data_IF_081792521479
#
_entry.id   IF_081792521479
#
_cell.length_a   1.000
_cell.length_b   1.000
_cell.length_c   1.000
_cell.angle_alpha   90.00
_cell.angle_beta   90.00
_cell.angle_gamma   90.00
#
_symmetry.space_group_name_H-M   'P 1'
#
loop_
_entity.id
_entity.type
_entity.pdbx_description
1 polymer ?
#
# COMPACT_ATOMS: atom_id res chain seq x y z
N UNK A 1 -1.84 20.67 15.60
CA UNK A 1 -1.82 21.02 14.46
C UNK A 1 -1.74 22.55 14.10
N UNK A 2 -1.30 23.42 13.65
CA UNK A 2 -1.38 24.91 13.17
C UNK A 2 -2.66 25.00 12.55
N UNK A 3 -3.40 25.82 12.42
CA UNK A 3 -4.83 25.67 11.50
C UNK A 3 -4.47 25.98 10.26
N UNK A 4 -3.21 26.91 9.59
CA UNK A 4 -2.86 26.84 8.12
C UNK A 4 -2.37 25.95 7.57
N UNK A 5 -2.00 24.49 8.23
CA UNK A 5 -1.53 23.13 7.73
C UNK A 5 -2.43 22.60 7.05
N UNK A 6 -2.67 22.03 6.08
CA UNK A 6 -3.07 21.04 5.64
C UNK A 6 -2.37 19.80 5.92
N UNK A 7 -3.14 18.68 6.68
CA UNK A 7 -2.18 17.69 7.11
C UNK A 7 -3.14 16.48 5.67
N UNK A 8 -2.32 15.95 4.96
CA UNK A 8 -2.75 14.38 4.30
C UNK A 8 -2.83 13.88 4.90
N UNK A 9 -3.41 12.40 5.42
CA UNK A 9 -2.81 11.00 5.94
C UNK A 9 -3.23 10.03 4.90
N UNK A 10 -2.27 9.28 4.07
CA UNK A 10 -2.80 8.27 2.97
C UNK A 10 -2.53 7.16 3.88
N UNK A 11 -3.97 6.79 4.24
CA UNK A 11 -3.78 5.42 5.22
C UNK A 11 -4.42 4.16 3.98
N UNK A 12 -3.64 3.83 2.82
CA UNK A 12 -3.78 3.43 1.61
C UNK A 12 -3.30 1.69 2.36
N UNK A 13 -2.62 1.93 3.24
CA UNK A 13 -2.20 0.19 4.02
C UNK A 13 -2.44 -0.41 4.95
N UNK A 14 -3.87 0.77 5.56
CA UNK A 14 -4.17 0.68 6.86
C UNK A 14 -4.85 -0.80 7.20
N UNK A 15 -5.48 -1.44 6.27
CA UNK A 15 -6.48 -2.56 6.66
C UNK A 15 -5.01 -3.82 6.87
N UNK A 16 -4.26 -3.94 6.48
CA UNK A 16 -3.25 -4.95 6.90
C UNK A 16 -2.52 -4.66 8.32
N UNK A 17 -2.81 -3.35 8.74
CA UNK A 17 -2.10 -2.95 10.17
C UNK A 17 -2.59 -3.56 11.49
N UNK A 18 -2.37 -4.93 11.97
CA UNK A 18 -2.61 -5.37 12.91
C UNK A 18 -2.26 -5.16 14.49
N UNK A 19 -1.73 -4.04 14.75
CA UNK A 19 -1.03 -3.71 15.55
C UNK A 19 -1.77 -2.69 16.90
N UNK A 20 -2.31 -3.24 17.78
CA UNK A 20 -2.92 -2.71 19.08
C UNK A 20 -2.90 -1.41 19.10
N UNK A 21 -1.92 -1.23 19.19
CA UNK A 21 -1.34 0.61 19.45
C UNK A 21 -1.18 1.28 17.81
N UNK A 22 -1.56 0.54 16.94
CA UNK A 22 -1.57 1.45 15.77
C UNK A 22 -3.62 1.84 15.72
N UNK A 23 -3.03 3.54 15.21
CA UNK A 23 -4.33 4.07 15.02
C UNK A 23 -4.73 4.95 13.50
N UNK A 24 -5.69 4.45 12.92
CA UNK A 24 -5.84 5.03 11.66
C UNK A 24 -5.96 7.04 11.72
N UNK A 25 -5.62 7.19 11.01
CA UNK A 25 -6.12 8.83 10.70
C UNK A 25 -7.39 8.76 11.13
N UNK A 26 -8.19 8.30 10.23
CA UNK A 26 -9.43 8.61 10.41
C UNK A 26 -9.87 8.21 11.88
N UNK A 27 -9.29 7.73 12.81
CA UNK A 27 -9.93 7.30 14.23
C UNK A 27 -9.01 8.73 14.99
N UNK A 28 -7.86 9.09 14.93
CA UNK A 28 -6.99 10.14 15.25
C UNK A 28 -7.74 11.97 15.11
N UNK A 29 -8.25 12.05 13.74
CA UNK A 29 -8.57 12.57 13.35
C UNK A 29 -9.55 13.66 12.51
N UNK A 30 -10.52 12.38 13.20
CA UNK A 30 -12.08 12.27 12.37
C UNK A 30 -13.09 13.88 12.80
N UNK A 31 -12.48 14.90 13.85
CA UNK A 31 -13.30 15.77 13.60
C UNK A 31 -12.21 16.86 13.65
N UNK A 32 -11.01 16.78 13.09
CA UNK A 32 -10.20 17.53 12.69
C UNK A 32 -10.95 18.59 11.39
N UNK A 33 -10.49 20.12 10.95
CA UNK A 33 -11.20 20.84 10.36
C UNK A 33 -9.78 20.91 9.18
N UNK A 34 -8.66 20.64 9.10
CA UNK A 34 -7.35 21.06 8.23
C UNK A 34 -7.09 20.01 8.69
N UNK A 35 -7.61 18.43 8.09
CA UNK A 35 -7.35 16.86 7.74
C UNK A 35 -7.99 16.32 6.75
N UNK A 36 -7.46 15.95 5.94
CA UNK A 36 -7.61 14.66 4.70
C UNK A 36 -7.03 13.37 5.34
N UNK A 37 -7.97 12.38 5.08
CA UNK A 37 -7.56 10.98 5.54
C UNK A 37 -7.87 10.29 4.26
N UNK A 38 -7.26 9.52 3.18
CA UNK A 38 -7.21 9.01 2.02
C UNK A 38 -7.26 7.40 2.28
N UNK A 39 -7.64 6.60 1.36
CA UNK A 39 -7.62 5.23 1.36
C UNK A 39 -8.16 4.75 0.19
N UNK A 40 -7.96 3.46 -0.14
CA UNK A 40 -7.60 3.26 -1.84
C UNK A 40 -8.48 1.72 -1.81
N UNK A 41 -9.04 1.33 -2.67
CA UNK A 41 -9.71 0.10 -3.06
C UNK A 41 -8.30 -0.45 -4.23
N UNK A 42 -7.09 -0.28 -4.38
CA UNK A 42 -6.27 -0.18 -5.30
C UNK A 42 -5.26 -1.43 -4.52
N UNK A 43 -5.11 -1.68 -3.16
CA UNK A 43 -4.63 -2.66 -2.33
C UNK A 43 -5.35 -3.64 -1.62
N UNK A 44 -5.54 -3.62 -0.74
CA UNK A 44 -6.51 -4.98 -0.05
C UNK A 44 -7.45 -5.42 -1.12
N UNK A 45 -8.48 -4.79 -1.07
CA UNK A 45 -10.01 -4.79 -2.05
C UNK A 45 -9.35 -5.46 -3.53
N UNK A 46 -8.18 -5.54 -4.07
CA UNK A 46 -7.61 -6.36 -5.33
C UNK A 46 -8.51 -5.15 -6.75
N UNK A 47 -8.57 -3.85 -6.27
CA UNK A 47 -9.43 -3.26 -7.72
C UNK A 47 -8.38 -1.86 -7.98
N UNK A 48 -7.11 -2.65 -7.89
CA UNK A 48 -6.46 -1.42 -8.81
C UNK A 48 -6.32 -0.89 -10.09
N UNK A 49 -6.85 -2.02 -10.79
CA UNK A 49 -7.73 -1.53 -12.48
C UNK A 49 -8.46 -0.54 -12.28
N UNK A 50 -9.74 -0.28 -11.59
CA UNK A 50 -11.04 0.21 -11.02
C UNK A 50 -10.69 2.17 -11.14
N UNK A 51 -9.33 1.86 -10.69
CA UNK A 51 -8.78 3.84 -10.22
C UNK A 51 -9.55 4.19 -9.41
N UNK A 52 -10.41 3.69 -8.05
CA UNK A 52 -11.47 4.16 -7.19
C UNK A 52 -9.88 3.98 -5.10
N UNK A 53 -10.72 4.97 -4.96
CA UNK A 53 -10.69 5.32 -3.56
C UNK A 53 -11.94 6.37 -2.87
N UNK A 54 -11.57 6.89 -1.69
CA UNK A 54 -11.95 7.69 -1.16
C UNK A 54 -11.36 8.35 -0.23
N UNK A 55 -12.00 9.40 0.24
CA UNK A 55 -11.32 10.51 1.63
C UNK A 55 -12.30 11.02 2.36
N UNK A 56 -11.94 11.11 3.47
CA UNK A 56 -12.93 11.81 4.77
C UNK A 56 -11.73 13.08 5.11
N UNK A 57 -12.65 14.66 5.08
CA UNK A 57 -12.50 15.79 5.79
C UNK A 57 -13.39 15.94 6.37
N UNK A 58 -12.88 17.49 6.98
CA UNK A 58 -14.54 18.21 6.72
C UNK A 58 -15.09 18.81 5.94
N UNK A 59 -16.20 19.33 5.83
CA UNK A 59 -17.18 19.87 4.87
C UNK A 59 -16.40 20.94 3.78
N UNK A 60 -15.84 21.77 4.34
CA UNK A 60 -15.51 22.98 3.75
C UNK A 60 -14.19 22.38 2.79
N UNK A 61 -13.53 21.20 3.02
CA UNK A 61 -12.38 20.42 2.36
C UNK A 61 -13.17 19.62 1.05
N UNK A 62 -14.10 18.98 1.69
CA UNK A 62 -14.84 17.99 0.18
C UNK A 62 -15.63 18.73 -0.41
N UNK A 63 -15.81 20.21 0.13
CA UNK A 63 -16.80 20.92 -1.11
C UNK A 63 -16.04 21.85 -1.84
N UNK A 64 -14.70 22.41 -1.60
CA UNK A 64 -13.64 22.77 -1.89
C UNK A 64 -12.84 21.58 -3.28
N UNK A 65 -13.07 20.63 -2.86
CA UNK A 65 -12.55 19.07 -3.80
C UNK A 65 -13.40 18.87 -4.87
N UNK A 66 -14.74 19.10 -4.30
CA UNK A 66 -15.92 18.60 -5.49
C UNK A 66 -16.01 19.81 -6.45
N UNK A 67 -15.29 20.91 -6.17
CA UNK A 67 -15.59 22.26 -6.99
C UNK A 67 -14.63 22.26 -8.21
N UNK A 68 -13.04 21.37 -7.66
CA UNK A 68 -12.20 20.87 -8.73
C UNK A 68 -12.15 20.04 -9.45
N UNK A 69 -12.41 18.38 -8.49
CA UNK A 69 -12.85 17.01 -9.31
C UNK A 69 -13.22 17.55 -11.15
N UNK A 70 -12.65 16.59 -11.75
CA UNK A 70 -13.08 16.86 -13.20
C UNK A 70 -14.53 15.95 -12.85
N UNK A 71 -15.86 16.28 -14.12
CA UNK A 71 -16.80 15.00 -13.41
C UNK A 71 -16.93 13.87 -14.69
N UNK A 72 -17.32 13.11 -13.88
CA UNK A 72 -17.32 11.54 -14.09
C UNK A 72 -15.79 11.03 -13.56
N UNK A 73 -15.32 11.33 -12.80
CA UNK A 73 -14.09 10.89 -12.68
C UNK A 73 -14.30 9.94 -11.81
N UNK A 74 -14.85 8.53 -11.49
CA UNK A 74 -15.21 7.70 -11.26
C UNK A 74 -16.27 6.84 -11.93
N UNK A 75 -15.78 5.80 -12.50
CA UNK A 75 -16.55 5.32 -13.46
C UNK A 75 -17.93 4.39 -12.82
N UNK A 76 -18.60 4.24 -13.31
CA UNK A 76 -20.06 3.31 -12.17
C UNK A 76 -19.71 1.51 -12.12
N UNK A 77 -18.63 0.67 -12.86
CA UNK A 77 -18.34 0.00 -12.63
C UNK A 77 -17.15 0.06 -11.16
N UNK A 78 -16.71 0.37 -11.48
CA UNK A 78 -15.63 0.81 -10.04
C UNK A 78 -16.39 1.06 -8.37
N UNK A 79 -17.71 2.28 -8.56
CA UNK A 79 -18.51 1.94 -7.63
C UNK A 79 -19.28 0.95 -7.33
N UNK A 80 -19.91 0.28 -8.02
CA UNK A 80 -20.35 -1.19 -7.91
C UNK A 80 -19.42 -2.12 -7.26
N UNK A 81 -18.02 -2.27 -7.84
CA UNK A 81 -17.19 -3.01 -7.33
C UNK A 81 -16.74 -2.87 -5.95
N UNK A 82 -16.56 -1.57 -5.90
CA UNK A 82 -16.15 -0.91 -4.53
C UNK A 82 -17.07 -0.96 -3.12
N UNK A 83 -18.27 -0.92 -3.38
CA UNK A 83 -19.33 -1.49 -2.78
C UNK A 83 -19.44 -3.05 -2.34
N UNK A 84 -19.29 -4.11 -3.58
CA UNK A 84 -18.76 -4.84 -3.14
C UNK A 84 -18.07 -5.83 -2.26
N UNK A 85 -17.08 -4.78 -2.60
CA UNK A 85 -15.75 -5.30 -1.69
C UNK A 85 -15.85 -5.10 -0.19
N UNK A 86 -16.45 -3.44 -0.38
CA UNK A 86 -16.54 -3.51 1.16
C UNK A 86 -17.43 -4.58 2.00
N UNK A 87 -18.40 -5.23 1.42
CA UNK A 87 -19.46 -6.24 2.05
C UNK A 87 -18.48 -7.51 2.26
N UNK A 88 -17.40 -7.82 1.67
CA UNK A 88 -16.91 -8.99 1.63
C UNK A 88 -15.86 -9.01 2.84
N UNK A 89 -16.10 -9.58 3.66
CA UNK A 89 -15.62 -9.68 4.92
C UNK A 89 -14.15 -10.92 4.92
N UNK A 90 -14.85 -11.66 4.18
CA UNK A 90 -14.21 -12.70 3.81
C UNK A 90 -12.70 -12.84 3.31
N UNK A 91 -13.33 -12.17 2.12
CA UNK A 91 -12.21 -11.50 1.29
C UNK A 91 -10.85 -10.97 2.03
N UNK A 92 -11.30 -9.69 2.88
CA UNK A 92 -10.46 -8.99 3.13
C UNK A 92 -9.90 -9.66 4.43
N UNK A 93 -9.87 -10.95 5.37
CA UNK A 93 -9.59 -11.21 6.80
C UNK A 93 -8.87 -12.66 6.00
N UNK A 94 -8.98 -13.37 4.62
CA UNK A 94 -7.80 -14.02 3.38
C UNK A 94 -6.67 -13.18 3.12
N UNK A 95 -7.23 -12.47 2.65
CA UNK A 95 -5.81 -11.23 2.44
C UNK A 95 -4.88 -10.59 3.56
N UNK A 96 -5.65 -10.28 4.65
CA UNK A 96 -4.54 -9.95 5.89
C UNK A 96 -3.79 -10.97 6.06
N UNK A 97 -4.36 -12.23 6.14
CA UNK A 97 -4.05 -13.53 6.67
C UNK A 97 -2.65 -14.04 5.43
N UNK A 98 -3.23 -14.12 4.57
CA UNK A 98 -2.08 -14.10 3.46
C UNK A 98 -0.91 -13.32 3.52
N UNK A 99 -1.25 -11.98 3.32
CA UNK A 99 -0.04 -11.02 3.63
C UNK A 99 0.70 -11.15 4.71
N UNK A 100 0.30 -11.20 5.90
CA UNK A 100 0.75 -11.64 6.88
C UNK A 100 2.05 -12.81 7.26
N UNK A 101 0.99 -13.88 7.17
CA UNK A 101 2.05 -14.83 6.28
C UNK A 101 3.24 -14.73 5.72
N UNK A 102 2.97 -14.73 4.49
CA UNK A 102 4.21 -14.50 3.32
C UNK A 102 5.62 -13.51 3.82
N UNK A 103 4.52 -12.22 4.28
CA UNK A 103 5.67 -11.61 5.05
C UNK A 103 6.68 -12.09 6.14
N UNK A 104 6.25 -12.85 6.98
CA UNK A 104 7.18 -13.23 7.69
C UNK A 104 7.55 -14.27 7.10
N UNK A 105 7.30 -15.51 5.95
CA UNK A 105 8.14 -16.26 5.50
C UNK A 105 9.37 -15.38 4.98
N UNK A 106 8.99 -14.47 3.40
CA UNK A 106 10.54 -13.88 2.85
C UNK A 106 11.17 -13.07 3.85
N UNK A 107 10.35 -12.52 5.08
CA UNK A 107 11.35 -12.09 5.84
C UNK A 107 12.68 -12.47 6.52
N UNK A 108 12.22 -13.81 6.60
CA UNK A 108 13.01 -15.02 7.23
C UNK A 108 14.05 -15.64 5.99
N UNK A 109 13.94 -15.97 4.81
CA UNK A 109 14.54 -16.13 3.81
C UNK A 109 15.28 -14.95 3.27
N UNK A 110 15.11 -13.73 3.86
CA UNK A 110 16.36 -12.50 3.36
C UNK A 110 17.19 -12.61 4.44
N UNK A 111 16.27 -12.65 5.49
CA UNK A 111 17.53 -12.56 6.57
C UNK A 111 18.63 -13.94 6.61
N UNK A 112 17.91 -14.82 6.41
CA UNK A 112 19.27 -16.25 5.83
C UNK A 112 19.99 -15.84 5.18
N UNK A 113 20.01 -15.57 4.01
CA UNK A 113 20.40 -14.65 2.42
C UNK A 113 21.17 -13.81 3.12
N UNK A 114 21.66 -12.83 4.42
CA UNK A 114 22.29 -11.95 4.69
C UNK A 114 21.79 -10.30 3.91
N UNK A 115 20.42 -10.56 3.26
CA UNK A 115 20.12 -9.48 2.19
C UNK A 115 18.88 -8.92 3.30
N UNK A 116 19.37 -7.28 3.56
CA UNK A 116 18.97 -6.35 4.43
C UNK A 116 17.48 -6.21 4.28
N UNK A 117 16.58 -6.45 5.22
CA UNK A 117 14.90 -5.68 4.47
C UNK A 117 14.54 -5.51 6.18
N UNK A 118 13.44 -5.01 6.15
CA UNK A 118 12.67 -5.24 7.83
C UNK A 118 10.98 -5.60 7.38
N UNK A 119 11.06 -5.62 9.00
CA UNK A 119 8.75 -6.53 8.77
C UNK A 119 8.54 -5.37 8.20
N UNK A 120 7.53 -5.46 6.81
CA UNK A 120 6.76 -5.26 6.65
C UNK A 120 5.15 -5.00 6.68
N UNK A 121 4.34 -3.56 6.86
CA UNK A 121 3.01 -3.87 7.52
C UNK A 121 1.84 -3.90 6.00
N UNK A 122 2.58 -3.71 4.63
CA UNK A 122 2.38 -3.54 3.57
C UNK A 122 1.92 -4.72 3.01
N UNK A 123 1.68 -4.80 1.68
CA UNK A 123 1.98 -5.95 0.46
C UNK A 123 3.43 -6.10 -0.19
N UNK A 124 4.41 -5.55 0.28
CA UNK A 124 5.47 -5.77 -0.29
C UNK A 124 6.11 -5.78 0.85
N UNK A 125 7.76 -5.96 0.14
CA UNK A 125 9.03 -6.04 1.58
C UNK A 125 10.15 -4.85 0.59
N UNK A 126 10.63 -4.33 1.08
CA UNK A 126 11.76 -3.40 0.71
C UNK A 126 13.01 -4.56 1.25
N UNK A 127 13.91 -4.41 -0.09
CA UNK A 127 15.27 -5.27 0.02
C UNK A 127 16.57 -4.39 -0.03
N UNK A 128 17.20 -3.98 0.56
CA UNK A 128 18.59 -3.78 0.41
C UNK A 128 19.67 -4.30 0.34
N UNK A 129 20.75 -4.56 -0.55
CA UNK A 129 21.61 -5.09 -1.50
C UNK A 129 23.17 -4.95 -0.60
N UNK A 130 23.14 -3.78 0.16
CA UNK A 130 24.59 -3.42 -0.05
C UNK A 130 25.09 -3.96 1.21
N UNK A 131 24.87 -5.02 2.09
CA UNK A 131 25.44 -6.33 2.71
C UNK A 131 25.97 -7.26 1.83
N UNK A 132 25.99 -7.61 0.99
CA UNK A 132 25.75 -8.55 -0.08
C UNK A 132 26.73 -8.48 -1.46
N UNK A 133 27.62 -9.26 -2.40
CA UNK A 133 27.98 -8.99 -3.24
C UNK A 133 27.14 -9.27 -4.07
N UNK A 134 26.18 -8.79 -4.45
CA UNK A 134 25.38 -8.81 -5.45
C UNK A 134 24.91 -7.42 -5.94
N UNK A 135 24.64 -6.64 -7.08
CA UNK A 135 24.00 -5.40 -7.12
C UNK A 135 22.39 -6.20 -7.03
N UNK A 136 21.17 -4.73 -6.88
CA UNK A 136 20.21 -4.65 -6.87
C UNK A 136 19.59 -4.42 -8.22
N UNK A 137 20.52 -4.07 -9.68
CA UNK A 137 19.89 -4.25 -10.82
C UNK A 137 20.58 -5.32 -11.32
N UNK A 138 21.59 -6.10 -10.87
CA UNK A 138 21.99 -7.52 -11.37
C UNK A 138 20.51 -8.55 -10.86
N UNK A 139 20.48 -8.39 -10.03
CA UNK A 139 19.20 -8.91 -9.25
C UNK A 139 18.14 -9.12 -10.02
N UNK A 140 17.40 -7.74 -10.15
CA UNK A 140 16.47 -7.21 -11.29
C UNK A 140 16.49 -7.62 -12.25
N UNK A 141 17.81 -7.84 -12.98
CA UNK A 141 17.82 -8.19 -14.68
C UNK A 141 17.36 -9.78 -14.42
N UNK A 142 18.53 -10.73 -13.36
CA UNK A 142 17.63 -12.05 -13.72
C UNK A 142 16.48 -12.56 -13.49
N UNK A 143 15.74 -11.69 -12.58
CA UNK A 143 14.50 -12.07 -11.87
C UNK A 143 13.37 -11.78 -13.42
N UNK A 144 13.41 -10.46 -13.94
CA UNK A 144 12.97 -9.81 -14.95
C UNK A 144 13.33 -11.48 -16.17
N UNK A 145 14.02 -11.79 -16.53
CA UNK A 145 14.53 -12.55 -17.62
C UNK A 145 13.85 -14.53 -16.70
N UNK A 146 13.84 -14.64 -15.99
CA UNK A 146 12.95 -15.20 -15.54
C UNK A 146 11.06 -14.99 -15.40
N UNK A 147 10.86 -14.35 -15.75
CA UNK A 147 9.34 -13.81 -16.25
C UNK A 147 9.11 -13.32 -14.78
N UNK A 148 9.86 -12.48 -13.59
CA UNK A 148 9.51 -12.17 -12.44
C UNK A 148 9.83 -10.52 -12.21
N UNK A 149 8.71 -9.44 -12.31
CA UNK A 149 8.86 -8.33 -12.45
C UNK A 149 9.30 -7.85 -10.74
N UNK A 150 10.15 -6.89 -10.46
CA UNK A 150 10.30 -6.30 -9.10
C UNK A 150 10.48 -5.05 -9.66
N UNK A 151 10.24 -3.79 -8.60
CA UNK A 151 10.59 -2.44 -8.94
C UNK A 151 11.53 -2.11 -8.29
N UNK A 152 12.16 -1.39 -9.09
CA UNK A 152 13.52 -0.72 -8.47
C UNK A 152 13.20 0.57 -8.06
N UNK A 153 14.16 0.35 -6.92
CA UNK A 153 13.83 1.81 -5.77
C UNK A 153 14.39 3.05 -5.88
N UNK A 154 15.54 3.10 -7.28
CA UNK A 154 16.48 3.94 -7.51
C UNK A 154 15.33 5.81 -8.32
N UNK A 155 14.65 5.20 -8.30
CA UNK A 155 14.19 6.19 -8.50
C UNK A 155 13.55 7.16 -7.14
N UNK A 156 13.37 6.94 -6.45
CA UNK A 156 13.00 7.18 -5.07
C UNK A 156 14.09 7.55 -4.35
N UNK A 157 15.06 7.64 -5.11
CA UNK A 157 16.87 8.01 -3.80
C UNK A 157 17.02 6.23 -2.86
N UNK A 158 16.16 5.79 -3.27
CA UNK A 158 16.76 4.19 -2.12
C UNK A 158 17.39 3.93 -3.32
N UNK A 159 18.95 3.89 -3.01
CA UNK A 159 19.72 3.06 -3.75
C UNK A 159 20.02 1.68 -3.46
N UNK A 160 20.39 0.69 -4.50
CA UNK A 160 20.79 -0.34 -4.25
C UNK A 160 19.79 -1.41 -3.57
N UNK A 161 18.31 -1.03 -4.46
CA UNK A 161 17.15 -1.75 -3.71
C UNK A 161 15.77 -1.94 -4.40
N UNK A 162 15.56 -3.21 -3.97
CA UNK A 162 14.44 -3.52 -5.09
C UNK A 162 13.18 -4.11 -3.89
N UNK A 163 11.69 -3.22 -4.85
CA UNK A 163 10.28 -3.31 -3.94
C UNK A 163 9.45 -4.58 -4.03
N UNK A 164 9.46 -5.75 -3.44
CA UNK A 164 9.21 -6.96 -3.86
C UNK A 164 7.97 -6.94 -3.11
N UNK A 165 6.88 -7.05 -4.45
CA UNK A 165 5.64 -7.46 -4.12
C UNK A 165 5.19 -8.73 -3.72
N UNK A 166 4.06 -8.85 -2.80
CA UNK A 166 3.67 -10.61 -2.19
C UNK A 166 2.50 -10.78 -3.25
N UNK A 167 2.76 -11.71 -3.80
CA UNK A 167 2.15 -12.26 -5.03
C UNK A 167 1.32 -13.75 -4.17
N UNK A 168 0.45 -14.26 -5.00
CA UNK A 168 -0.14 -16.09 -4.69
C UNK A 168 1.07 -16.64 -3.94
N UNK A 169 0.57 -17.95 -4.05
CA UNK A 169 1.19 -18.95 -3.17
C UNK A 169 2.40 -19.73 -4.16
N UNK A 170 2.32 -19.36 -5.90
CA UNK A 170 3.08 -19.75 -6.69
C UNK A 170 4.30 -18.92 -7.60
N UNK A 171 3.60 -17.50 -6.92
CA UNK A 171 4.53 -16.45 -7.45
C UNK A 171 5.92 -16.29 -6.16
N UNK A 172 5.18 -16.40 -4.68
CA UNK A 172 6.42 -16.20 -3.76
C UNK A 172 7.47 -17.42 -3.67
#
# INVERSE_FOLDING_TARGET
>A
LRSDILLVIDDAYFEYVKQKNYLSGLRLFFKSKNVIITRTFSKIYGLAGLRVGWGYASKEIIDSLNRIKPPFNINMPALFAASAALKDNKWLQKEIKHINKWNKILFSVFKKLKIETNESKSNFLLVNFDRVNISANKVFKKLANSGILVRKMDIYGIKNSLRITIGNRKEN
#
